data_IF_828375832654
#
_entry.id   IF_828375832654
#
_cell.length_a   1.000
_cell.length_b   1.000
_cell.length_c   1.000
_cell.angle_alpha   90.00
_cell.angle_beta   90.00
_cell.angle_gamma   90.00
#
_symmetry.space_group_name_H-M   'P 1'
#
loop_
_entity.id
_entity.type
_entity.pdbx_description
1 polymer ?
#
# COMPACT_ATOMS: atom_id res chain seq x y z
N UNK A 1 13.97 12.25 24.77
CA UNK A 1 15.14 11.98 23.92
C UNK A 1 14.59 11.09 22.92
N UNK A 2 14.16 11.55 21.47
CA UNK A 2 14.08 10.64 20.13
C UNK A 2 13.93 12.06 19.19
N UNK A 3 15.17 12.74 19.07
CA UNK A 3 15.71 13.03 18.02
C UNK A 3 16.02 12.05 16.62
N UNK A 4 15.36 11.72 15.87
CA UNK A 4 15.83 10.89 14.68
C UNK A 4 14.82 11.26 13.82
N UNK A 5 15.76 11.15 12.52
CA UNK A 5 15.24 12.03 11.32
C UNK A 5 13.92 11.75 10.56
N UNK A 6 13.21 12.90 9.60
CA UNK A 6 11.84 12.47 9.07
C UNK A 6 12.41 11.51 7.94
N UNK A 7 12.63 10.18 8.44
CA UNK A 7 13.05 9.28 7.24
C UNK A 7 11.43 8.42 7.08
N UNK A 8 11.29 9.16 5.83
CA UNK A 8 9.82 8.48 5.80
C UNK A 8 10.32 6.93 4.85
N UNK A 9 9.44 6.21 4.81
CA UNK A 9 9.12 4.96 4.19
C UNK A 9 8.32 5.00 2.91
N UNK A 10 8.65 4.65 1.84
CA UNK A 10 8.25 4.17 0.69
C UNK A 10 8.16 2.67 0.66
N UNK A 11 6.74 2.11 0.61
CA UNK A 11 6.89 0.76 0.37
C UNK A 11 6.17 0.62 -0.94
N UNK A 12 6.97 0.17 -1.84
CA UNK A 12 5.70 -0.04 -3.47
C UNK A 12 5.77 -1.38 -3.47
N UNK A 13 4.53 -1.94 -3.80
CA UNK A 13 4.28 -3.38 -3.73
C UNK A 13 3.20 -3.61 -4.68
N UNK A 14 3.85 -4.79 -5.80
CA UNK A 14 2.53 -5.50 -6.44
C UNK A 14 1.96 -6.37 -5.78
N UNK A 15 0.96 -6.98 -7.01
CA UNK A 15 -0.30 -7.61 -6.04
C UNK A 15 0.56 -9.35 -6.08
N UNK A 16 1.74 -9.56 -6.57
CA UNK A 16 2.40 -10.87 -6.03
C UNK A 16 2.82 -10.39 -5.08
N UNK A 17 3.39 -9.36 -4.06
CA UNK A 17 4.34 -9.17 -2.75
C UNK A 17 2.84 -9.21 -1.47
N UNK A 18 1.48 -8.65 -2.30
CA UNK A 18 0.62 -9.17 -1.25
C UNK A 18 0.17 -10.15 -0.73
N UNK A 19 0.51 -11.46 -1.45
CA UNK A 19 -0.12 -12.74 -1.43
C UNK A 19 0.87 -12.93 -0.37
N UNK A 20 2.10 -12.47 -0.46
CA UNK A 20 3.26 -12.94 0.55
C UNK A 20 2.56 -12.37 2.06
N UNK A 21 2.71 -13.37 3.02
CA UNK A 21 2.44 -13.13 4.49
C UNK A 21 3.53 -11.72 4.96
N UNK A 22 4.41 -11.57 4.72
CA UNK A 22 5.34 -10.05 4.90
C UNK A 22 4.33 -8.79 4.60
N UNK A 23 3.46 -8.91 3.76
CA UNK A 23 2.69 -7.50 3.39
C UNK A 23 1.71 -7.18 4.63
N UNK A 24 0.57 -8.34 5.47
CA UNK A 24 -0.15 -7.96 6.17
C UNK A 24 0.93 -8.08 7.66
N UNK A 25 1.84 -8.41 7.58
CA UNK A 25 2.81 -8.71 8.79
C UNK A 25 3.48 -7.16 9.26
N UNK A 26 4.00 -6.34 8.07
CA UNK A 26 4.40 -4.98 7.93
C UNK A 26 3.55 -4.05 7.77
N UNK A 27 1.77 -4.44 7.36
CA UNK A 27 1.22 -3.14 7.36
C UNK A 27 0.56 -3.43 8.71
N UNK A 28 0.48 -4.48 9.66
CA UNK A 28 0.21 -4.25 11.19
C UNK A 28 0.83 -3.98 11.92
N UNK A 29 2.41 -4.46 11.62
CA UNK A 29 3.52 -3.49 12.64
C UNK A 29 3.60 -2.13 12.29
N UNK A 30 3.33 -1.58 11.26
CA UNK A 30 3.71 -0.16 10.91
C UNK A 30 2.69 0.76 11.31
N UNK A 31 1.13 0.35 11.72
CA UNK A 31 0.19 0.78 12.20
C UNK A 31 -0.05 0.71 13.83
N UNK A 32 0.52 -0.65 14.05
CA UNK A 32 0.61 -0.65 16.23
C UNK A 32 1.54 0.49 16.07
N UNK A 33 2.90 0.79 15.26
CA UNK A 33 4.02 1.94 16.18
C UNK A 33 3.77 2.87 15.19
N UNK A 34 2.79 2.95 14.46
CA UNK A 34 2.57 4.47 14.05
C UNK A 34 3.65 5.22 13.08
N UNK A 35 4.18 4.17 12.20
CA UNK A 35 5.37 4.44 11.26
C UNK A 35 4.69 5.41 10.23
N UNK A 36 5.94 6.32 9.92
CA UNK A 36 5.41 7.77 8.72
C UNK A 36 5.68 6.19 7.32
N UNK A 37 5.06 5.63 7.10
CA UNK A 37 5.03 4.48 6.41
C UNK A 37 3.96 4.19 5.15
N UNK A 38 4.00 5.03 3.92
CA UNK A 38 3.17 5.17 2.78
C UNK A 38 3.04 3.75 2.33
N UNK A 39 2.31 2.89 1.70
CA UNK A 39 2.49 1.56 1.42
C UNK A 39 1.59 2.14 -0.36
N UNK A 40 2.48 1.73 -1.45
CA UNK A 40 1.67 2.11 -3.22
C UNK A 40 1.59 0.71 -3.51
N UNK A 41 0.48 0.25 -4.00
CA UNK A 41 -0.08 -1.38 -4.61
C UNK A 41 -0.05 -0.67 -6.22
N UNK A 42 0.49 -1.38 -6.99
CA UNK A 42 0.70 -1.62 -8.33
C UNK A 42 -0.40 -2.50 -8.95
N UNK A 43 -1.51 -2.51 -9.59
CA UNK A 43 -2.95 -3.60 -9.38
C UNK A 43 -2.85 -3.63 -11.13
N UNK A 44 -1.67 -4.37 -11.56
CA UNK A 44 -1.98 -4.79 -13.42
C UNK A 44 -2.97 -5.81 -13.39
N UNK A 45 -3.84 -6.38 -12.35
CA UNK A 45 -4.25 -7.45 -12.55
C UNK A 45 -3.77 -8.83 -12.71
N UNK A 46 -2.66 -9.07 -12.40
CA UNK A 46 -1.61 -10.27 -13.02
C UNK A 46 -0.46 -10.28 -11.78
N UNK A 47 -0.22 -11.55 -11.22
CA UNK A 47 0.69 -11.91 -10.16
C UNK A 47 0.96 -13.07 -11.40
N UNK A 48 2.51 -12.33 -11.86
CA UNK A 48 3.38 -13.11 -12.81
C UNK A 48 1.96 -14.38 -13.86
N UNK A 49 1.82 -14.99 -14.05
CA UNK A 49 0.79 -15.94 -14.93
C UNK A 49 -0.12 -15.89 -14.46
N UNK A 50 -0.78 -15.79 -13.18
CA UNK A 50 -1.95 -16.12 -12.06
C UNK A 50 -2.73 -14.81 -12.54
N UNK A 51 -4.12 -15.06 -12.65
CA UNK A 51 -5.30 -13.76 -13.18
C UNK A 51 -5.33 -12.91 -11.27
N UNK A 52 -5.95 -11.65 -11.25
CA UNK A 52 -5.82 -11.56 -9.79
C UNK A 52 -7.17 -12.14 -8.83
N UNK A 53 -8.34 -12.35 -9.71
CA UNK A 53 -9.32 -12.98 -9.45
C UNK A 53 -9.65 -14.37 -8.71
N UNK A 54 -8.35 -15.25 -9.58
CA UNK A 54 -7.84 -16.49 -9.06
C UNK A 54 -6.85 -16.15 -8.02
N UNK A 55 -6.10 -15.21 -7.75
CA UNK A 55 -4.70 -14.92 -6.30
C UNK A 55 -5.66 -14.54 -5.30
N UNK A 56 -6.42 -13.93 -5.16
CA UNK A 56 -7.13 -13.19 -4.51
C UNK A 56 -9.28 -13.22 -4.22
N UNK A 57 -9.03 -13.68 -2.75
CA UNK A 57 -10.45 -13.71 -2.37
C UNK A 57 -11.39 -12.60 -2.78
N UNK A 58 -10.70 -11.16 -2.25
CA UNK A 58 -11.17 -9.84 -2.55
C UNK A 58 -10.62 -9.03 -3.86
N UNK A 59 -11.89 -8.45 -4.28
CA UNK A 59 -12.20 -7.95 -5.34
C UNK A 59 -10.95 -6.38 -5.31
N UNK A 60 -10.77 -5.95 -4.21
CA UNK A 60 -9.74 -4.58 -4.67
C UNK A 60 -9.33 -4.74 -3.29
N UNK A 61 -7.96 -3.98 -3.50
CA UNK A 61 -6.36 -4.21 -2.48
C UNK A 61 -6.71 -3.14 -1.46
N UNK A 62 -7.64 -1.78 -1.52
CA UNK A 62 -8.05 -1.10 -0.41
C UNK A 62 -8.59 -1.78 0.43
N UNK A 63 -9.42 -2.93 0.28
CA UNK A 63 -10.25 -3.12 1.58
C UNK A 63 -9.23 -3.96 2.59
N UNK A 64 -7.96 -4.41 2.19
CA UNK A 64 -6.82 -4.97 3.30
C UNK A 64 -6.35 -3.98 3.80
N UNK A 65 -6.54 -2.95 2.87
CA UNK A 65 -5.52 -2.08 4.03
C UNK A 65 -6.73 -1.12 5.22
N UNK A 66 -7.96 -1.63 5.06
CA UNK A 66 -9.14 -1.22 5.84
C UNK A 66 -9.24 -2.14 7.30
N UNK A 67 -8.98 -3.50 7.12
CA UNK A 67 -8.69 -4.50 8.18
C UNK A 67 -7.58 -3.64 9.06
N UNK A 68 -6.81 -3.09 8.75
CA UNK A 68 -5.81 -2.99 9.75
C UNK A 68 -5.86 -1.30 10.07
N UNK A 69 -7.26 -0.97 9.60
CA UNK A 69 -7.48 0.55 9.81
C UNK A 69 -6.56 1.79 9.69
N UNK A 70 -5.90 1.08 8.35
CA UNK A 70 -5.20 2.61 7.45
C UNK A 70 -5.84 2.99 6.42
N UNK A 71 -5.91 4.52 5.98
CA UNK A 71 -6.32 4.67 4.96
C UNK A 71 -6.25 4.53 3.35
N UNK A 72 -7.16 4.04 2.93
CA UNK A 72 -6.50 3.69 1.71
C UNK A 72 -7.47 4.58 0.12
N UNK A 73 -6.33 4.55 -0.80
CA UNK A 73 -7.43 5.74 -2.12
C UNK A 73 -6.67 4.51 -2.87
N UNK A 74 -8.02 4.47 -3.77
CA UNK A 74 -7.69 3.92 -5.49
C UNK A 74 -7.92 5.07 -6.33
N UNK A 75 -6.63 5.37 -6.89
CA UNK A 75 -6.41 6.16 -8.22
C UNK A 75 -6.18 5.49 -9.25
N UNK A 76 -6.29 6.02 -10.27
CA UNK A 76 -6.14 5.51 -11.73
C UNK A 76 -4.29 5.72 -12.16
N UNK A 77 -3.47 4.66 -12.04
CA UNK A 77 -2.47 4.57 -12.11
C UNK A 77 -1.50 4.80 -13.26
N UNK A 78 -2.41 5.13 -14.66
CA UNK A 78 -2.62 5.70 -15.64
C UNK A 78 -2.21 7.35 -15.93
N UNK A 79 -2.82 8.14 -15.10
CA UNK A 79 -2.85 9.10 -13.98
C UNK A 79 -1.74 9.51 -13.22
N UNK A 80 -0.86 9.55 -14.55
CA UNK A 80 0.59 10.33 -13.21
C UNK A 80 0.38 11.14 -12.75
N UNK A 81 -0.25 12.62 -12.93
CA UNK A 81 -0.55 13.76 -12.33
C UNK A 81 -1.32 13.61 -11.18
N UNK A 82 -2.26 12.61 -10.92
CA UNK A 82 -3.07 12.36 -9.98
C UNK A 82 -2.56 11.40 -8.86
N UNK A 83 -1.94 10.20 -9.30
CA UNK A 83 -1.01 9.53 -8.36
C UNK A 83 -0.24 10.21 -7.46
N UNK A 84 0.65 11.28 -8.22
CA UNK A 84 1.29 12.33 -7.91
C UNK A 84 0.78 13.52 -6.84
N UNK A 85 -0.37 13.85 -7.22
CA UNK A 85 -1.42 14.96 -6.17
C UNK A 85 -1.47 14.01 -5.03
N UNK A 86 -2.28 12.46 -5.27
CA UNK A 86 -2.18 12.10 -3.85
C UNK A 86 -1.73 11.58 -3.03
N UNK A 87 -0.20 11.22 -3.53
CA UNK A 87 0.96 10.87 -3.18
C UNK A 87 1.53 12.09 -2.25
N UNK A 88 1.44 12.92 -2.68
CA UNK A 88 2.16 14.21 -2.49
C UNK A 88 0.83 14.84 -1.21
N UNK A 89 -0.12 14.57 -1.53
CA UNK A 89 -1.05 14.95 -0.03
C UNK A 89 -0.98 14.01 1.05
N UNK A 90 -0.87 12.78 1.04
CA UNK A 90 -0.56 11.53 2.26
C UNK A 90 1.06 11.79 2.89
N UNK A 91 2.21 11.83 1.84
CA UNK A 91 3.11 11.93 2.38
C UNK A 91 3.10 13.52 3.30
N UNK A 92 2.18 14.88 2.89
CA UNK A 92 2.48 15.82 3.58
C UNK A 92 1.86 15.44 4.61
N UNK A 93 0.94 14.75 4.99
CA UNK A 93 0.36 14.74 6.54
C UNK A 93 1.24 14.30 7.47
#
# INVERSE_FOLDING_TARGET
>A
MYLCSQERALQVTSLRAELHATFPETSNVARLFHLPLPIVIEDHLYADSTPKWAALATAHHFQRAQSFNVPAYVVDGRDVIEVLRVAKEEIAR
#
